data_IF_693241228569
#
_entry.id   IF_693241228569
#
_cell.length_a   1.000
_cell.length_b   1.000
_cell.length_c   1.000
_cell.angle_alpha   90.00
_cell.angle_beta   90.00
_cell.angle_gamma   90.00
#
_symmetry.space_group_name_H-M   'P 1'
#
loop_
_entity.id
_entity.type
_entity.pdbx_description
1 polymer ?
#
# COMPACT_ATOMS: atom_id res chain seq x y z
N UNK A 1 48.43 -12.02 44.77
CA UNK A 1 48.16 -13.25 44.04
C UNK A 1 46.42 -12.63 44.26
N UNK A 2 45.30 -11.70 43.47
CA UNK A 2 44.52 -11.38 43.70
C UNK A 2 43.48 -11.54 42.29
N UNK A 3 42.75 -12.50 42.43
CA UNK A 3 41.64 -13.14 41.47
C UNK A 3 40.73 -11.74 41.39
N UNK A 4 40.46 -11.30 39.85
CA UNK A 4 39.11 -10.51 39.32
C UNK A 4 38.39 -11.39 38.80
N UNK A 5 36.91 -10.80 38.39
CA UNK A 5 35.63 -11.66 38.52
C UNK A 5 35.21 -11.62 36.59
N UNK A 6 34.71 -12.41 36.15
CA UNK A 6 34.49 -11.94 34.68
C UNK A 6 32.83 -11.66 35.09
N UNK A 7 32.66 -10.52 34.93
CA UNK A 7 31.25 -9.82 34.65
C UNK A 7 30.77 -10.65 33.55
N UNK A 8 29.45 -11.80 34.07
CA UNK A 8 28.63 -12.13 32.99
C UNK A 8 27.47 -11.07 32.89
N UNK A 9 27.68 -10.96 31.05
CA UNK A 9 26.75 -9.89 30.70
C UNK A 9 25.40 -11.06 30.41
N UNK A 10 24.18 -11.08 31.67
CA UNK A 10 22.93 -11.35 31.04
C UNK A 10 22.02 -10.91 29.64
N UNK A 11 21.97 -11.95 28.72
CA UNK A 11 21.23 -11.21 27.62
C UNK A 11 20.21 -10.37 28.24
N UNK A 12 19.59 -9.46 27.67
CA UNK A 12 17.95 -8.88 27.77
C UNK A 12 17.03 -10.34 27.83
N UNK A 13 16.21 -9.92 28.84
CA UNK A 13 14.68 -11.06 29.17
C UNK A 13 14.01 -10.95 27.94
N UNK A 14 14.02 -11.34 26.85
CA UNK A 14 13.07 -11.01 25.70
C UNK A 14 11.86 -11.63 26.23
N UNK A 15 10.90 -10.74 26.06
CA UNK A 15 9.34 -10.65 26.59
C UNK A 15 8.63 -12.35 25.42
N UNK A 16 8.42 -13.08 25.95
CA UNK A 16 7.70 -14.33 25.11
C UNK A 16 6.61 -13.99 24.70
N UNK A 17 5.66 -12.91 25.53
CA UNK A 17 4.64 -12.20 24.45
C UNK A 17 4.87 -11.69 23.57
N UNK A 18 6.35 -10.96 23.34
CA UNK A 18 6.10 -10.03 21.72
C UNK A 18 6.59 -11.01 20.72
N UNK A 19 7.29 -12.13 20.86
CA UNK A 19 7.75 -13.36 20.09
C UNK A 19 6.40 -13.87 19.42
N UNK A 20 5.94 -14.31 20.43
CA UNK A 20 4.31 -15.14 19.86
C UNK A 20 3.29 -13.77 19.37
N UNK A 21 3.74 -12.76 19.04
CA UNK A 21 2.80 -11.78 18.38
C UNK A 21 3.13 -11.70 16.82
N UNK A 22 3.62 -12.98 15.91
CA UNK A 22 3.45 -13.45 14.70
C UNK A 22 2.68 -14.29 14.81
N UNK A 23 1.51 -14.39 14.19
CA UNK A 23 0.43 -15.19 13.64
C UNK A 23 -0.38 -15.91 15.07
N UNK A 24 -1.36 -14.68 14.90
CA UNK A 24 -2.85 -15.09 16.42
C UNK A 24 -3.02 -16.91 16.02
N UNK A 25 -3.16 -17.95 17.12
CA UNK A 25 -3.01 -18.76 16.83
C UNK A 25 -4.15 -19.35 15.51
N UNK A 26 -3.27 -20.02 14.59
CA UNK A 26 -3.72 -20.45 13.82
C UNK A 26 -4.61 -21.62 13.44
N UNK A 27 -4.93 -22.07 15.10
CA UNK A 27 -6.10 -23.13 14.63
C UNK A 27 -7.38 -22.65 15.35
N UNK A 28 -8.03 -21.36 15.47
CA UNK A 28 -8.90 -20.37 16.00
C UNK A 28 -9.62 -20.36 14.85
N UNK A 29 -10.89 -20.84 14.40
CA UNK A 29 -11.80 -20.57 12.99
C UNK A 29 -12.20 -19.30 13.74
N UNK A 30 -11.77 -18.17 12.29
CA UNK A 30 -11.89 -17.08 12.49
C UNK A 30 -13.58 -16.75 12.08
N UNK A 31 -13.24 -15.36 13.34
CA UNK A 31 -15.02 -14.95 13.65
C UNK A 31 -15.46 -14.48 11.74
N UNK A 32 -16.59 -15.29 11.95
CA UNK A 32 -17.26 -15.33 10.63
C UNK A 32 -17.92 -13.66 9.73
N UNK A 33 -18.61 -13.35 11.10
CA UNK A 33 -19.25 -11.72 11.08
C UNK A 33 -17.34 -10.87 10.74
N UNK A 34 -16.48 -10.99 11.57
CA UNK A 34 -15.65 -10.29 11.46
C UNK A 34 -15.45 -9.99 9.87
N UNK A 35 -14.93 -11.43 9.39
CA UNK A 35 -14.30 -11.68 8.01
C UNK A 35 -15.46 -10.79 6.56
N UNK A 36 -16.96 -11.03 7.19
CA UNK A 36 -18.14 -10.19 6.33
C UNK A 36 -17.75 -8.87 6.53
N UNK A 37 -17.72 -8.69 7.83
CA UNK A 37 -17.62 -7.11 8.02
C UNK A 37 -16.50 -6.96 7.22
N UNK A 38 -15.20 -7.16 7.72
CA UNK A 38 -14.22 -5.99 6.61
C UNK A 38 -13.78 -6.57 5.51
N UNK A 39 -14.31 -7.60 4.48
CA UNK A 39 -14.49 -7.70 2.89
C UNK A 39 -15.90 -6.76 2.57
N UNK A 40 -16.39 -7.25 3.26
CA UNK A 40 -17.89 -5.92 2.97
C UNK A 40 -17.52 -4.57 2.54
N UNK A 41 -16.76 -3.82 4.01
CA UNK A 41 -16.07 -2.66 3.98
C UNK A 41 -15.02 -2.41 3.07
N UNK A 42 -14.51 -3.68 2.68
CA UNK A 42 -13.26 -3.26 1.46
C UNK A 42 -14.02 -3.07 0.05
N UNK A 43 -15.14 -4.00 0.13
CA UNK A 43 -15.47 -4.22 -1.28
C UNK A 43 -16.64 -2.83 -1.70
N UNK A 44 -16.99 -1.86 -0.51
CA UNK A 44 -17.69 -0.68 -0.51
C UNK A 44 -17.19 0.16 -0.73
N UNK A 45 -15.86 0.19 -0.20
CA UNK A 45 -15.04 1.26 0.24
C UNK A 45 -13.44 0.89 -0.58
N UNK A 46 -13.80 0.16 -1.75
CA UNK A 46 -12.96 0.02 -2.84
C UNK A 46 -12.98 0.96 -4.25
N UNK A 47 -12.42 0.78 -5.61
CA UNK A 47 -12.84 1.88 -6.53
C UNK A 47 -13.74 0.72 -7.41
N UNK A 48 -14.44 -0.37 -6.81
CA UNK A 48 -15.66 -1.01 -8.02
C UNK A 48 -16.80 0.12 -8.35
N UNK A 49 -17.30 0.72 -7.12
CA UNK A 49 -18.40 1.28 -7.07
C UNK A 49 -17.72 2.23 -8.12
N UNK A 50 -16.77 2.87 -8.11
CA UNK A 50 -16.53 4.19 -8.89
C UNK A 50 -15.89 3.98 -10.03
N UNK A 51 -15.87 2.48 -10.79
CA UNK A 51 -15.66 2.40 -12.29
C UNK A 51 -16.66 1.88 -12.46
N UNK A 52 -17.80 1.08 -11.77
CA UNK A 52 -19.26 1.16 -12.56
C UNK A 52 -20.11 2.13 -12.97
N UNK A 53 -19.67 3.27 -11.94
CA UNK A 53 -20.29 4.49 -11.90
C UNK A 53 -20.06 5.02 -13.57
N UNK A 54 -18.66 5.16 -13.50
CA UNK A 54 -17.88 5.69 -14.42
C UNK A 54 -18.53 5.18 -15.88
N UNK A 55 -18.03 3.53 -15.92
CA UNK A 55 -18.64 2.87 -17.16
C UNK A 55 -20.13 3.35 -17.52
N UNK A 56 -21.31 3.66 -16.09
CA UNK A 56 -22.33 3.65 -16.31
C UNK A 56 -22.84 5.21 -16.59
N UNK A 57 -21.55 6.03 -16.57
CA UNK A 57 -22.05 7.66 -17.58
C UNK A 57 -22.89 8.38 -16.30
N UNK A 58 -22.30 8.15 -14.97
CA UNK A 58 -23.28 8.78 -14.10
C UNK A 58 -22.08 10.40 -13.69
N UNK A 59 -22.62 11.16 -13.21
CA UNK A 59 -22.49 12.69 -13.24
C UNK A 59 -21.98 13.65 -12.31
N UNK A 60 -21.38 12.99 -11.23
CA UNK A 60 -20.60 13.75 -9.94
C UNK A 60 -19.54 12.26 -9.23
N UNK A 61 -18.36 13.53 -9.56
CA UNK A 61 -17.10 12.17 -9.34
C UNK A 61 -16.88 12.52 -7.74
N UNK A 62 -17.84 13.07 -6.65
CA UNK A 62 -17.36 13.59 -5.18
C UNK A 62 -18.25 12.82 -4.23
N UNK A 63 -19.81 12.60 -5.05
CA UNK A 63 -20.71 11.96 -4.12
C UNK A 63 -20.66 11.04 -3.51
N UNK A 64 -20.49 9.95 -4.56
CA UNK A 64 -20.13 8.65 -4.38
C UNK A 64 -18.67 8.00 -3.16
N UNK A 65 -17.91 8.42 -3.62
CA UNK A 65 -16.94 8.66 -2.80
C UNK A 65 -17.03 9.37 -0.70
N UNK A 66 -17.66 10.51 -1.01
CA UNK A 66 -18.21 11.01 0.62
C UNK A 66 -19.36 9.74 0.65
N UNK A 67 -19.96 9.67 0.27
CA UNK A 67 -21.53 8.50 0.79
C UNK A 67 -21.03 7.30 0.87
N UNK A 68 -19.40 6.98 0.73
CA UNK A 68 -18.69 6.17 1.00
C UNK A 68 -18.43 6.20 2.29
N UNK A 69 -17.58 6.85 2.33
CA UNK A 69 -16.81 7.59 3.56
C UNK A 69 -17.50 7.78 4.76
N UNK A 70 -19.11 8.37 4.71
CA UNK A 70 -20.02 8.57 6.02
C UNK A 70 -20.77 6.94 5.65
N UNK A 71 -20.80 6.40 5.23
CA UNK A 71 -21.23 4.89 5.54
C UNK A 71 -20.45 4.30 6.60
N UNK A 72 -18.88 4.04 5.94
CA UNK A 72 -17.52 3.36 6.39
C UNK A 72 -17.66 3.79 7.94
N UNK A 73 -17.93 5.41 8.25
CA UNK A 73 -17.39 5.86 9.45
C UNK A 73 -18.80 5.66 10.32
N UNK A 74 -20.23 5.20 10.03
CA UNK A 74 -21.23 4.86 10.57
C UNK A 74 -21.19 3.33 11.00
N UNK A 75 -20.72 2.83 10.20
CA UNK A 75 -20.11 1.22 10.33
C UNK A 75 -19.12 1.48 11.28
N UNK A 76 -17.95 1.77 11.40
CA UNK A 76 -16.96 2.10 12.46
C UNK A 76 -17.47 2.56 13.91
N UNK A 77 -18.32 3.37 14.11
CA UNK A 77 -19.43 4.06 15.20
C UNK A 77 -19.83 2.33 15.63
N UNK A 78 -20.65 1.76 15.10
CA UNK A 78 -21.81 0.49 15.84
C UNK A 78 -20.60 -0.53 15.78
N UNK A 79 -19.40 -0.51 15.38
CA UNK A 79 -18.44 -1.68 15.12
C UNK A 79 -17.74 -1.53 16.67
N UNK A 80 -17.60 -0.05 17.24
CA UNK A 80 -16.77 0.35 18.25
C UNK A 80 -17.64 -0.57 19.66
N UNK A 81 -18.79 0.21 19.58
CA UNK A 81 -19.64 -0.45 20.85
C UNK A 81 -19.55 -1.51 20.86
N UNK A 82 -19.44 -2.52 19.73
CA UNK A 82 -19.82 -4.15 20.00
C UNK A 82 -18.42 -4.42 20.44
N UNK A 83 -18.01 -5.36 21.34
CA UNK A 83 -16.74 -6.12 21.71
C UNK A 83 -16.61 -7.42 20.53
N UNK A 84 -17.36 -7.75 19.64
CA UNK A 84 -16.91 -8.50 19.12
C UNK A 84 -16.48 -7.77 17.46
N UNK A 85 -16.86 -6.74 17.37
CA UNK A 85 -16.47 -5.93 16.29
C UNK A 85 -15.48 -4.51 16.12
N UNK A 86 -15.13 -4.42 17.70
CA UNK A 86 -14.25 -3.25 17.96
C UNK A 86 -13.19 -3.61 17.40
N UNK A 87 -12.28 -4.69 17.18
CA UNK A 87 -10.92 -4.72 16.37
C UNK A 87 -10.95 -4.39 14.87
N UNK A 88 -11.99 -4.51 14.22
CA UNK A 88 -12.52 -3.60 13.16
C UNK A 88 -12.36 -1.78 13.18
N UNK A 89 -12.67 -1.18 13.89
CA UNK A 89 -13.35 -0.19 14.36
C UNK A 89 -12.18 0.73 13.37
N UNK A 90 -10.58 0.42 13.82
CA UNK A 90 -9.25 1.03 13.02
C UNK A 90 -9.28 0.88 11.37
N UNK A 91 -9.53 -0.25 11.25
CA UNK A 91 -9.22 -0.82 9.49
C UNK A 91 -10.63 0.24 9.02
N UNK A 92 -11.87 -0.22 9.64
CA UNK A 92 -12.94 0.87 8.67
C UNK A 92 -12.80 2.16 8.67
N UNK A 93 -12.27 2.92 9.36
CA UNK A 93 -11.64 4.61 9.55
C UNK A 93 -10.76 4.36 8.39
N UNK A 94 -9.60 3.45 8.48
CA UNK A 94 -8.91 3.52 7.42
C UNK A 94 -9.50 3.30 6.22
N UNK A 95 -10.75 2.52 5.53
CA UNK A 95 -11.02 2.31 4.47
C UNK A 95 -11.80 3.65 3.78
N UNK A 96 -12.44 4.08 5.04
CA UNK A 96 -12.90 5.74 4.60
C UNK A 96 -11.85 6.99 4.82
N UNK A 97 -10.92 6.85 5.14
CA UNK A 97 -10.03 7.96 5.32
C UNK A 97 -9.50 7.76 3.51
N UNK A 98 -8.83 6.77 3.49
CA UNK A 98 -8.43 6.45 1.92
C UNK A 98 -9.88 7.03 0.88
N UNK A 99 -10.62 6.40 1.45
CA UNK A 99 -11.85 6.71 0.15
C UNK A 99 -12.13 8.42 0.24
N UNK A 100 -12.25 9.10 1.41
CA UNK A 100 -12.39 10.91 1.67
C UNK A 100 -11.37 11.25 0.45
N UNK A 101 -9.31 10.91 1.47
CA UNK A 101 -8.38 11.25 0.75
C UNK A 101 -8.12 11.71 -0.53
N UNK A 102 -8.27 9.95 -1.19
CA UNK A 102 -7.52 9.80 -3.16
C UNK A 102 -8.73 10.64 -3.66
N UNK A 103 -10.10 10.13 -3.45
CA UNK A 103 -11.33 10.44 -4.29
C UNK A 103 -11.90 11.90 -4.25
N UNK A 104 -12.37 12.36 -3.02
CA UNK A 104 -12.78 13.61 -2.54
C UNK A 104 -11.72 14.59 -2.53
N UNK A 105 -11.35 14.51 -1.39
CA UNK A 105 -10.36 15.89 -0.92
C UNK A 105 -8.95 15.99 -2.17
N UNK A 106 -8.10 15.13 -2.40
CA UNK A 106 -7.27 15.46 -3.83
C UNK A 106 -7.53 15.96 -4.71
N UNK A 107 -9.36 15.15 -5.44
CA UNK A 107 -9.17 15.95 -6.58
C UNK A 107 -9.93 16.95 -6.56
N UNK A 108 -10.75 17.37 -5.03
CA UNK A 108 -10.93 18.81 -4.67
C UNK A 108 -10.10 19.92 -5.30
N UNK A 109 -8.98 19.45 -4.46
CA UNK A 109 -7.88 20.01 -3.82
C UNK A 109 -7.64 20.41 -5.19
N UNK A 110 -6.86 19.62 -5.98
CA UNK A 110 -6.84 19.82 -8.10
C UNK A 110 -7.85 20.82 -8.56
N UNK A 111 -9.05 19.99 -8.14
CA UNK A 111 -10.05 20.85 -9.21
C UNK A 111 -10.02 22.96 -8.64
N UNK A 112 -9.29 22.96 -7.32
CA UNK A 112 -9.33 24.46 -6.71
C UNK A 112 -8.33 25.33 -7.26
N UNK A 113 -9.17 26.17 -8.18
CA UNK A 113 -8.40 27.44 -9.43
C UNK A 113 -7.47 27.85 -8.96
N UNK A 114 -6.43 28.22 -7.78
CA UNK A 114 -5.66 28.87 -7.51
C UNK A 114 -4.87 27.79 -7.46
N UNK A 115 -5.17 26.10 -6.84
CA UNK A 115 -3.76 25.58 -6.80
C UNK A 115 -3.62 24.75 -8.24
N UNK A 116 -5.02 24.59 -8.75
CA UNK A 116 -5.22 23.83 -10.42
C UNK A 116 -3.97 24.78 -11.25
N UNK A 117 -3.96 26.62 -11.26
CA UNK A 117 -3.27 26.63 -12.14
C UNK A 117 -1.98 27.04 -11.68
N UNK A 118 -1.45 27.00 -10.17
CA UNK A 118 -0.29 27.16 -9.85
C UNK A 118 0.16 25.55 -10.55
N UNK A 119 -0.61 24.47 -10.44
CA UNK A 119 0.15 23.08 -10.88
C UNK A 119 0.55 22.88 -11.86
N UNK A 120 -0.59 23.29 -12.75
CA UNK A 120 -0.55 23.56 -14.39
C UNK A 120 0.71 24.10 -14.57
N UNK A 121 0.77 25.55 -14.24
CA UNK A 121 2.29 26.50 -14.68
C UNK A 121 3.52 26.05 -14.43
N UNK A 122 3.84 24.30 -13.51
CA UNK A 122 5.43 23.80 -13.03
C UNK A 122 5.28 23.23 -14.14
N UNK A 123 6.76 22.84 -14.16
CA UNK A 123 7.57 21.40 -15.60
C UNK A 123 6.80 20.16 -15.15
N UNK A 124 6.28 19.60 -16.14
CA UNK A 124 5.93 17.96 -15.79
C UNK A 124 5.86 17.20 -14.61
N UNK A 125 7.10 17.09 -14.49
CA UNK A 125 8.11 16.29 -13.40
C UNK A 125 7.53 16.95 -12.28
N UNK A 126 7.42 18.20 -12.03
CA UNK A 126 7.14 18.92 -10.62
C UNK A 126 5.31 18.30 -10.52
N UNK A 127 4.90 18.86 -11.80
CA UNK A 127 3.55 18.43 -11.42
C UNK A 127 3.36 16.75 -10.57
N UNK A 128 3.90 15.73 -11.67
CA UNK A 128 4.05 14.43 -11.05
C UNK A 128 3.98 14.77 -9.61
N UNK A 129 5.41 15.41 -9.16
CA UNK A 129 5.92 15.60 -7.84
C UNK A 129 4.53 15.97 -6.79
N UNK A 130 4.15 16.97 -7.73
CA UNK A 130 2.99 17.97 -6.64
C UNK A 130 1.83 17.13 -6.33
N UNK A 131 0.87 16.31 -7.31
CA UNK A 131 0.05 15.66 -7.20
C UNK A 131 0.23 14.50 -6.33
N UNK A 132 1.37 13.83 -6.36
CA UNK A 132 1.62 12.90 -5.28
C UNK A 132 1.61 13.19 -4.00
N UNK A 133 2.22 14.62 -3.65
CA UNK A 133 2.43 15.07 -2.27
C UNK A 133 0.85 15.36 -1.78
N UNK A 134 -0.11 15.74 -3.11
CA UNK A 134 -1.72 15.85 -2.51
C UNK A 134 -2.14 14.41 -1.68
N UNK A 135 -1.79 13.35 -2.29
CA UNK A 135 -2.39 12.16 -1.78
C UNK A 135 -1.17 11.76 -0.76
N UNK A 136 -0.31 12.83 -0.03
CA UNK A 136 0.15 12.40 1.22
C UNK A 136 -0.64 12.96 2.32
N UNK A 137 -1.66 14.03 1.93
CA UNK A 137 -2.64 14.59 3.17
C UNK A 137 -3.38 13.26 3.32
N UNK A 138 -3.96 12.30 2.80
CA UNK A 138 -4.28 10.95 3.12
C UNK A 138 -3.98 10.36 3.98
N UNK A 139 -2.37 9.92 3.64
CA UNK A 139 -1.42 9.55 4.33
C UNK A 139 -1.28 10.20 6.03
N UNK A 140 -1.22 10.92 5.84
CA UNK A 140 -1.47 11.97 7.05
C UNK A 140 -2.62 12.13 8.13
N UNK A 141 -3.90 11.91 7.20
CA UNK A 141 -4.65 11.64 8.08
C UNK A 141 -5.34 10.54 8.60
N UNK A 142 -4.60 9.92 7.87
CA UNK A 142 -4.25 8.01 8.38
C UNK A 142 -4.04 8.12 10.27
N UNK A 143 -2.73 8.85 10.11
CA UNK A 143 -2.47 9.17 11.26
C UNK A 143 -3.84 9.03 12.60
N UNK A 144 -5.08 9.63 12.30
CA UNK A 144 -6.10 9.76 13.13
C UNK A 144 -6.61 8.79 13.87
N UNK A 145 -6.54 7.54 12.86
CA UNK A 145 -6.87 6.37 13.23
C UNK A 145 -5.98 5.19 14.44
N UNK A 146 -4.60 5.94 14.54
CA UNK A 146 -4.28 5.24 15.62
C UNK A 146 -4.18 6.02 17.16
N UNK A 147 -5.13 7.10 17.05
CA UNK A 147 -5.04 8.43 18.75
C UNK A 147 -5.73 7.06 19.44
N UNK A 148 -4.77 6.94 20.70
CA UNK A 148 -5.06 6.26 21.77
C UNK A 148 -5.31 4.83 21.71
N UNK A 149 -4.99 4.18 20.40
CA UNK A 149 -4.86 2.52 20.56
C UNK A 149 -3.90 1.82 20.69
N UNK A 150 -2.46 2.83 21.14
CA UNK A 150 -0.96 2.03 21.15
C UNK A 150 -0.35 1.47 20.38
N UNK A 151 -0.76 1.80 19.17
CA UNK A 151 0.52 1.23 18.01
C UNK A 151 1.46 1.92 17.93
N UNK A 152 2.58 1.03 17.89
CA UNK A 152 4.35 1.80 17.29
C UNK A 152 4.50 1.53 16.75
N UNK A 153 5.63 2.31 16.04
CA UNK A 153 6.15 1.90 14.77
C UNK A 153 6.34 0.75 14.28
N UNK A 154 6.64 -0.21 15.29
CA UNK A 154 6.67 -1.80 14.74
C UNK A 154 5.79 -2.57 14.35
N UNK A 155 4.35 -2.01 14.92
CA UNK A 155 2.80 -2.43 14.65
C UNK A 155 2.42 -2.28 13.16
N UNK A 156 3.42 -0.88 12.52
CA UNK A 156 3.22 -0.30 11.66
C UNK A 156 4.24 -0.66 10.32
N UNK A 157 5.30 -1.58 10.82
CA UNK A 157 6.15 -1.56 9.82
C UNK A 157 6.79 -0.67 9.85
N UNK A 158 7.05 0.07 10.22
CA UNK A 158 7.87 1.48 10.05
C UNK A 158 9.35 1.17 10.38
N UNK A 159 9.97 0.53 9.90
CA UNK A 159 11.07 -0.03 9.99
C UNK A 159 11.50 -0.63 8.55
N UNK A 160 13.13 -0.95 8.39
CA UNK A 160 13.66 -1.79 7.20
C UNK A 160 13.59 -3.20 8.09
N UNK A 161 13.49 -3.97 8.78
CA UNK A 161 13.00 -5.56 9.46
C UNK A 161 14.39 -5.93 9.10
N UNK A 162 14.20 -7.93 8.62
CA UNK A 162 14.83 -8.34 8.70
C UNK A 162 15.08 -8.97 7.40
N UNK A 163 15.54 -8.23 6.58
CA UNK A 163 15.98 -8.62 5.20
C UNK A 163 16.10 -9.47 4.81
N UNK A 164 17.14 -10.66 5.53
CA UNK A 164 17.36 -12.21 5.04
C UNK A 164 16.54 -12.90 6.08
N UNK A 165 15.07 -12.72 6.26
CA UNK A 165 14.41 -13.45 6.97
C UNK A 165 13.70 -14.95 6.09
N UNK A 166 13.53 -15.93 6.08
CA UNK A 166 12.77 -17.00 5.14
C UNK A 166 11.31 -16.58 4.53
N UNK A 167 11.71 -16.55 3.22
CA UNK A 167 10.04 -16.49 2.94
C UNK A 167 9.88 -18.19 2.56
N UNK A 168 8.57 -17.82 2.91
CA UNK A 168 7.76 -19.31 3.38
C UNK A 168 7.25 -19.73 1.96
N UNK A 169 7.38 -20.88 1.71
CA UNK A 169 7.09 -21.50 0.77
C UNK A 169 4.85 -21.23 0.35
N UNK A 170 4.87 -20.77 -1.04
CA UNK A 170 3.85 -20.24 -1.41
C UNK A 170 3.23 -21.23 -2.63
N UNK A 171 2.10 -21.37 -2.70
CA UNK A 171 1.87 -21.98 -4.08
C UNK A 171 2.26 -20.81 -5.22
N UNK A 172 2.00 -20.04 -5.51
CA UNK A 172 1.88 -18.85 -6.49
C UNK A 172 3.21 -18.46 -6.31
N UNK A 173 4.50 -18.82 -5.91
CA UNK A 173 5.95 -18.25 -6.16
C UNK A 173 6.44 -19.69 -6.81
N UNK A 174 6.18 -20.85 -6.83
CA UNK A 174 6.79 -22.14 -7.39
C UNK A 174 8.21 -22.39 -6.52
N UNK A 175 8.26 -22.39 -5.37
CA UNK A 175 9.22 -22.88 -4.66
C UNK A 175 8.78 -23.71 -3.28
N UNK A 176 9.55 -24.74 -3.30
CA UNK A 176 8.77 -26.38 -2.59
C UNK A 176 9.57 -25.56 -0.84
N UNK A 177 10.61 -24.83 -1.13
CA UNK A 177 11.54 -24.92 0.59
C UNK A 177 11.83 -23.61 0.88
N UNK A 178 11.63 -22.44 2.00
CA UNK A 178 12.46 -21.45 2.01
C UNK A 178 13.15 -21.21 2.00
N UNK A 179 13.46 -20.00 1.48
CA UNK A 179 14.33 -19.28 0.35
C UNK A 179 14.49 -17.84 1.21
N UNK A 180 15.70 -17.05 1.61
CA UNK A 180 16.34 -15.71 2.42
C UNK A 180 15.74 -14.65 1.35
N UNK A 181 14.67 -13.70 1.76
CA UNK A 181 14.52 -12.69 1.19
C UNK A 181 15.56 -11.93 0.56
N UNK A 182 16.91 -12.26 0.97
CA UNK A 182 17.82 -11.85 0.15
C UNK A 182 18.28 -12.30 -1.12
N UNK A 183 17.56 -13.42 -1.45
CA UNK A 183 17.79 -13.89 -3.16
C UNK A 183 16.61 -13.99 -3.37
N UNK A 184 15.49 -13.94 -2.74
CA UNK A 184 13.81 -13.72 -3.43
C UNK A 184 13.59 -11.98 -3.92
N UNK A 185 14.24 -11.46 -3.22
CA UNK A 185 14.09 -9.95 -3.21
C UNK A 185 14.06 -9.39 -4.49
N UNK A 186 15.73 -9.77 -5.17
CA UNK A 186 16.19 -9.68 -6.07
C UNK A 186 15.92 -10.10 -7.65
N UNK A 187 15.61 -11.27 -7.66
CA UNK A 187 15.04 -11.89 -8.66
C UNK A 187 13.52 -11.76 -8.81
N UNK A 188 12.70 -11.14 -7.80
CA UNK A 188 11.48 -9.98 -7.90
C UNK A 188 11.73 -9.00 -8.53
N UNK A 189 12.86 -8.32 -8.45
CA UNK A 189 13.10 -6.64 -8.88
C UNK A 189 12.94 -7.14 -10.89
N UNK A 190 13.67 -8.28 -11.03
CA UNK A 190 14.35 -8.43 -12.50
C UNK A 190 13.35 -8.75 -13.13
N UNK A 191 12.13 -9.78 -12.15
CA UNK A 191 10.78 -10.05 -12.60
C UNK A 191 10.15 -9.00 -13.09
N UNK A 192 9.67 -8.43 -12.17
CA UNK A 192 9.08 -7.00 -12.45
C UNK A 192 10.23 -6.02 -13.25
N UNK A 193 10.98 -5.79 -13.07
CA UNK A 193 11.85 -4.88 -14.31
C UNK A 193 11.68 -5.57 -15.70
N UNK A 194 11.62 -6.87 -16.08
CA UNK A 194 10.94 -7.09 -17.33
C UNK A 194 9.55 -7.26 -17.67
N UNK A 195 8.84 -7.91 -16.96
CA UNK A 195 7.13 -7.53 -16.91
C UNK A 195 6.54 -6.35 -17.23
N UNK A 196 6.77 -5.20 -16.09
CA UNK A 196 5.94 -3.96 -15.80
C UNK A 196 6.55 -3.18 -17.37
N UNK A 197 7.34 -3.13 -17.78
CA UNK A 197 8.19 -2.32 -19.50
C UNK A 197 7.43 -2.93 -20.36
N UNK A 198 7.18 -4.71 -20.56
CA UNK A 198 6.60 -5.09 -21.63
C UNK A 198 5.24 -4.33 -21.27
N UNK A 199 4.66 -4.38 -20.43
CA UNK A 199 3.15 -4.24 -20.17
C UNK A 199 2.62 -3.11 -20.95
N UNK A 200 3.93 -1.74 -19.69
CA UNK A 200 3.50 -0.03 -19.94
C UNK A 200 4.09 0.20 -21.79
N UNK A 201 4.91 -0.95 -22.41
CA UNK A 201 5.28 -0.51 -23.79
C UNK A 201 4.05 -0.70 -24.24
N UNK A 202 3.18 -1.51 -24.33
CA UNK A 202 2.05 -1.71 -25.04
C UNK A 202 0.92 -0.66 -24.86
N UNK A 203 0.43 -0.51 -23.43
CA UNK A 203 -0.05 0.64 -22.76
C UNK A 203 -0.31 1.86 -22.82
N UNK A 204 1.21 2.20 -22.62
CA UNK A 204 1.57 3.73 -23.01
C UNK A 204 1.83 4.33 -24.47
N UNK A 205 2.91 3.18 -25.17
CA UNK A 205 3.45 3.27 -26.47
C UNK A 205 4.46 4.51 -26.48
N UNK A 206 5.39 4.78 -25.10
CA UNK A 206 6.70 5.62 -25.15
C UNK A 206 6.88 6.16 -26.62
N UNK A 207 7.54 7.21 -26.75
CA UNK A 207 8.42 7.64 -27.48
C UNK A 207 9.92 7.90 -27.27
N UNK A 208 10.24 6.67 -27.51
CA UNK A 208 11.95 6.51 -27.27
C UNK A 208 12.47 7.61 -27.73
N UNK A 209 12.19 8.30 -28.99
CA UNK A 209 13.09 9.06 -29.22
C UNK A 209 13.25 10.67 -27.84
N UNK A 210 12.65 10.75 -27.14
CA UNK A 210 12.41 11.73 -26.05
C UNK A 210 13.67 11.38 -25.17
N UNK A 211 14.12 10.01 -24.84
CA UNK A 211 15.32 9.17 -24.65
C UNK A 211 16.47 10.25 -23.79
N UNK A 212 16.65 11.50 -24.55
CA UNK A 212 17.21 12.60 -24.02
C UNK A 212 16.80 13.53 -22.99
N UNK A 213 15.49 13.47 -23.09
CA UNK A 213 14.71 14.48 -22.21
C UNK A 213 14.61 13.40 -21.07
N UNK A 214 14.66 12.22 -21.19
CA UNK A 214 14.62 11.90 -19.72
C UNK A 214 15.72 12.03 -18.57
N UNK A 215 16.68 11.89 -19.29
CA UNK A 215 17.35 11.99 -18.35
C UNK A 215 17.24 13.64 -17.58
N UNK A 216 17.01 14.58 -18.08
CA UNK A 216 16.57 15.92 -17.37
C UNK A 216 15.32 15.40 -16.59
N UNK A 217 14.34 14.15 -16.41
CA UNK A 217 13.45 13.89 -15.68
C UNK A 217 13.62 13.09 -14.78
N UNK A 218 14.49 12.34 -15.20
CA UNK A 218 14.92 10.69 -14.01
C UNK A 218 15.14 11.52 -12.79
N UNK A 219 15.52 12.83 -12.51
CA UNK A 219 15.68 13.67 -10.45
C UNK A 219 14.07 13.28 -10.21
N UNK A 220 13.16 13.70 -11.18
CA UNK A 220 11.61 13.77 -10.80
C UNK A 220 10.93 12.38 -11.22
N UNK A 221 11.40 11.25 -12.06
CA UNK A 221 10.72 10.13 -11.62
C UNK A 221 10.93 9.44 -10.56
N UNK A 222 12.53 9.25 -10.03
CA UNK A 222 13.08 9.11 -8.95
C UNK A 222 12.53 9.56 -7.51
N UNK A 223 11.91 10.97 -7.33
CA UNK A 223 11.82 11.74 -6.47
C UNK A 223 10.00 11.24 -6.31
N UNK A 224 9.55 11.32 -7.19
CA UNK A 224 7.63 11.32 -7.40
C UNK A 224 7.40 9.36 -6.97
N UNK A 225 8.12 8.48 -7.41
CA UNK A 225 8.81 7.10 -7.41
C UNK A 225 8.77 6.76 -5.76
N UNK A 226 9.43 7.61 -5.52
CA UNK A 226 9.56 7.46 -3.70
C UNK A 226 8.57 7.85 -2.74
N UNK A 227 7.84 8.99 -3.27
CA UNK A 227 6.95 9.61 -2.15
C UNK A 227 5.56 9.01 -2.72
N UNK A 228 5.42 8.42 -4.05
CA UNK A 228 4.13 7.45 -4.43
C UNK A 228 4.13 6.41 -3.32
N UNK A 229 5.81 5.27 -3.54
CA UNK A 229 5.58 4.25 -2.96
C UNK A 229 5.34 4.35 -1.57
N UNK A 230 6.00 4.99 -0.83
CA UNK A 230 5.77 5.18 0.44
C UNK A 230 4.29 5.77 0.71
N UNK A 231 3.58 6.31 -0.28
CA UNK A 231 2.09 6.93 0.11
C UNK A 231 1.26 5.24 -0.25
N UNK A 232 1.76 4.61 -0.84
CA UNK A 232 0.79 3.57 -1.00
C UNK A 232 1.18 2.30 -0.22
N UNK A 233 2.31 2.21 0.28
CA UNK A 233 2.69 0.91 1.09
C UNK A 233 2.17 1.61 2.41
N UNK A 234 2.52 2.54 2.90
CA UNK A 234 1.67 3.29 3.88
C UNK A 234 -0.01 3.05 4.32
N UNK A 235 -0.39 3.60 3.09
CA UNK A 235 -1.95 4.13 3.01
C UNK A 235 -2.49 2.52 2.83
N UNK A 236 -1.93 1.59 2.14
CA UNK A 236 -2.83 0.66 1.20
C UNK A 236 -2.25 -0.81 2.31
N UNK A 237 -1.21 -0.59 3.20
CA UNK A 237 -0.55 -2.09 3.79
C UNK A 237 -0.23 -1.49 5.34
N UNK A 238 0.19 -0.81 5.53
CA UNK A 238 1.38 -0.45 6.87
C UNK A 238 -0.15 -0.08 7.74
N UNK A 239 -0.90 0.35 7.84
CA UNK A 239 -2.11 0.70 8.35
C UNK A 239 -3.27 -0.36 8.37
N UNK A 240 -3.66 -0.52 7.08
CA UNK A 240 -4.53 -1.65 6.87
C UNK A 240 -3.58 -2.82 7.80
N UNK A 241 -2.93 -3.23 7.12
CA UNK A 241 -2.25 -4.95 7.63
C UNK A 241 -1.71 -4.47 9.61
N UNK A 242 -1.75 -3.02 9.83
CA UNK A 242 -1.71 -3.21 11.43
C UNK A 242 -2.93 -3.26 12.17
N UNK A 243 -4.21 -2.29 11.57
CA UNK A 243 -5.73 -2.78 11.83
C UNK A 243 -6.09 -4.41 11.71
N UNK A 244 -5.96 -5.27 11.03
CA UNK A 244 -6.04 -6.20 10.76
C UNK A 244 -5.62 -7.45 11.52
N UNK A 245 -4.49 -7.05 12.10
CA UNK A 245 -4.06 -8.31 12.83
C UNK A 245 -4.11 -8.95 13.84
N UNK A 246 -5.26 -8.44 14.88
CA UNK A 246 -5.79 -9.05 15.40
C UNK A 246 -7.51 -9.49 15.64
N UNK A 247 -7.92 -9.11 13.93
CA UNK A 247 -9.30 -9.19 13.76
C UNK A 247 -9.25 -10.37 12.53
N UNK A 248 -8.30 -10.70 11.39
CA UNK A 248 -8.34 -11.67 10.31
C UNK A 248 -7.21 -12.29 10.49
N UNK A 249 -7.17 -13.60 10.33
CA UNK A 249 -6.02 -14.15 9.53
C UNK A 249 -4.83 -13.55 8.72
N UNK A 250 -3.74 -14.07 9.12
CA UNK A 250 -2.46 -12.97 8.68
C UNK A 250 -2.54 -13.39 6.74
N UNK A 251 -2.71 -14.68 6.29
CA UNK A 251 -2.83 -15.33 4.78
C UNK A 251 -4.30 -14.40 4.26
N UNK A 252 -5.68 -13.85 5.12
CA UNK A 252 -6.72 -13.01 4.57
C UNK A 252 -6.29 -11.51 4.53
N UNK A 253 -5.39 -11.22 5.82
CA UNK A 253 -5.47 -9.59 5.57
C UNK A 253 -4.46 -9.59 4.49
N UNK A 254 -3.29 -10.19 4.16
CA UNK A 254 -2.50 -9.92 2.98
C UNK A 254 -3.38 -9.76 1.88
N UNK A 255 -4.29 -11.24 1.21
CA UNK A 255 -4.87 -10.76 0.11
C UNK A 255 -6.44 -9.48 0.14
N UNK A 256 -6.75 -9.67 1.35
CA UNK A 256 -7.95 -8.01 1.47
C UNK A 256 -6.49 -7.14 1.15
N UNK A 257 -5.56 -6.76 1.55
CA UNK A 257 -5.57 -5.35 1.36
C UNK A 257 -4.37 -5.49 -0.32
N UNK A 258 -4.06 -6.43 -0.50
CA UNK A 258 -3.55 -6.85 -2.24
C UNK A 258 -4.70 -6.54 -3.16
N UNK A 259 -6.14 -7.09 -3.07
CA UNK A 259 -7.02 -6.94 -4.08
C UNK A 259 -7.38 -5.54 -3.72
N UNK A 260 -7.93 -4.68 -2.37
CA UNK A 260 -7.80 -3.11 -2.28
C UNK A 260 -6.92 -2.44 -3.07
N UNK A 261 -6.06 -2.84 -3.25
CA UNK A 261 -4.94 -1.96 -4.13
C UNK A 261 -4.82 -2.30 -5.26
N UNK A 262 -4.87 -3.43 -5.92
CA UNK A 262 -5.14 -3.94 -7.26
C UNK A 262 -6.52 -3.52 -7.84
N UNK A 263 -7.48 -3.39 -7.44
CA UNK A 263 -8.66 -2.33 -7.63
C UNK A 263 -8.43 -1.37 -7.91
N UNK A 264 -7.74 -0.55 -6.95
CA UNK A 264 -7.28 0.52 -7.16
C UNK A 264 -6.88 1.43 -8.31
N UNK A 265 -5.73 0.45 -8.91
CA UNK A 265 -4.85 0.46 -10.51
C UNK A 265 -6.07 0.50 -11.26
N UNK A 266 -7.15 0.23 -11.56
CA UNK A 266 -8.25 0.19 -12.66
C UNK A 266 -8.08 1.72 -13.43
N UNK A 267 -7.80 2.34 -12.88
CA UNK A 267 -7.30 3.83 -13.94
C UNK A 267 -6.34 4.46 -13.54
N UNK A 268 -5.42 3.57 -12.79
CA UNK A 268 -3.90 4.08 -12.56
C UNK A 268 -2.74 3.16 -13.83
N UNK A 269 -1.95 3.25 -13.11
CA UNK A 269 -0.57 1.86 -13.64
C UNK A 269 -0.04 0.97 -12.47
N UNK A 270 0.19 -0.01 -13.34
CA UNK A 270 -0.60 -0.43 -14.21
C UNK A 270 -2.39 -0.89 -14.25
N UNK A 271 -2.82 -0.23 -15.79
CA UNK A 271 -3.90 -0.45 -16.05
C UNK A 271 -5.22 -1.50 -16.22
N UNK A 272 -6.04 -0.71 -16.11
CA UNK A 272 -7.30 -2.25 -16.42
C UNK A 272 -7.04 -3.06 -16.01
N UNK A 273 -7.82 -4.38 -16.59
CA UNK A 273 -8.30 -5.88 -15.80
C UNK A 273 -7.13 -6.36 -15.66
N UNK A 274 -6.05 -6.21 -16.75
CA UNK A 274 -4.83 -7.28 -16.26
C UNK A 274 -3.96 -6.52 -15.31
N UNK A 275 -4.30 -4.76 -15.46
CA UNK A 275 -3.22 -3.79 -14.63
C UNK A 275 -3.73 -4.39 -12.83
N UNK A 276 -5.03 -4.62 -13.02
CA UNK A 276 -5.67 -4.92 -11.78
C UNK A 276 -5.09 -6.42 -10.93
N UNK A 277 -4.77 -7.26 -11.55
CA UNK A 277 -4.39 -8.69 -11.49
C UNK A 277 -2.94 -8.30 -11.03
N UNK A 278 -1.48 -7.39 -11.99
CA UNK A 278 -0.75 -7.35 -11.69
C UNK A 278 -0.73 -6.62 -10.23
N UNK A 279 -1.28 -5.87 -10.12
CA UNK A 279 -0.81 -4.94 -8.93
C UNK A 279 -1.60 -5.81 -7.83
N UNK A 280 -2.52 -6.71 -7.83
CA UNK A 280 -2.63 -7.72 -6.49
C UNK A 280 -1.79 -8.42 -6.83
N UNK A 281 -0.91 -9.07 -7.47
CA UNK A 281 0.19 -10.24 -7.13
C UNK A 281 1.36 -9.84 -6.55
N UNK A 282 1.58 -8.04 -7.33
CA UNK A 282 2.63 -7.36 -6.78
C UNK A 282 2.52 -6.98 -4.86
N UNK A 283 0.82 -6.26 -5.03
CA UNK A 283 0.89 -5.79 -3.37
C UNK A 283 0.44 -7.17 -3.06
N UNK A 284 0.43 -8.69 -2.60
CA UNK A 284 0.25 -9.63 -2.15
C UNK A 284 2.01 -9.59 -1.98
N UNK A 285 2.30 -9.72 -3.05
CA UNK A 285 4.13 -10.07 -2.33
C UNK A 285 4.58 -9.39 -1.50
N UNK A 286 4.27 -7.61 -1.17
CA UNK A 286 5.09 -6.38 -1.10
C UNK A 286 4.47 -6.78 0.78
N UNK A 287 3.17 -6.93 0.91
CA UNK A 287 2.90 -7.63 2.03
C UNK A 287 3.22 -8.49 2.66
N UNK A 288 3.67 -9.44 2.11
CA UNK A 288 3.78 -10.77 2.56
C UNK A 288 5.59 -10.63 3.19
N UNK A 289 6.28 -9.70 2.22
CA UNK A 289 7.26 -9.62 2.40
C UNK A 289 7.91 -8.49 3.88
N UNK A 290 6.66 -7.80 3.79
CA UNK A 290 6.38 -6.90 5.16
C UNK A 290 6.34 -7.74 6.90
N UNK A 291 5.38 -8.78 6.11
CA UNK A 291 4.88 -9.50 7.94
C UNK A 291 6.08 -10.48 7.86
N UNK A 292 6.35 -11.40 7.00
CA UNK A 292 7.86 -11.95 7.22
C UNK A 292 9.39 -11.46 7.41
N UNK A 293 9.80 -10.27 6.87
CA UNK A 293 11.02 -9.52 7.77
C UNK A 293 10.56 -8.65 8.74
N UNK A 294 9.00 -8.59 9.02
CA UNK A 294 8.69 -7.50 9.83
C UNK A 294 9.41 -5.76 9.68
N UNK A 295 8.82 -5.86 8.75
CA UNK A 295 9.74 -4.32 8.21
C UNK A 295 9.58 -4.33 6.37
N UNK A 296 9.02 -2.90 6.49
CA UNK A 296 8.76 -2.04 5.03
C UNK A 296 9.64 -2.23 3.89
N UNK A 297 11.23 -2.55 4.11
CA UNK A 297 12.54 -2.73 3.48
C UNK A 297 12.73 -3.21 2.08
N UNK A 298 12.00 -4.43 2.10
CA UNK A 298 11.95 -4.97 0.91
C UNK A 298 10.37 -4.44 -0.39
N UNK A 299 9.50 -4.43 0.63
CA UNK A 299 7.87 -3.66 -0.06
C UNK A 299 8.29 -2.33 -0.41
N UNK A 300 8.80 -1.49 0.03
CA UNK A 300 8.97 -0.30 -0.46
C UNK A 300 10.59 -0.08 -1.05
N UNK A 301 11.02 -1.15 -1.54
CA UNK A 301 12.38 -0.79 -2.43
C UNK A 301 12.32 -1.71 -3.34
N UNK A 302 11.51 -2.64 -3.86
CA UNK A 302 10.37 -3.22 -4.80
C UNK A 302 9.84 -2.78 -5.41
N UNK A 303 9.04 -1.78 -4.94
CA UNK A 303 7.41 -0.84 -5.07
C UNK A 303 8.47 0.51 -5.94
N UNK A 304 9.06 0.92 -5.11
CA UNK A 304 10.05 1.97 -5.49
C UNK A 304 10.80 1.76 -6.71
N UNK A 305 11.26 0.96 -6.65
CA UNK A 305 12.12 0.70 -8.68
C UNK A 305 10.92 0.33 -9.85
N UNK A 306 10.20 0.04 -8.94
CA UNK A 306 8.53 -0.42 -10.37
C UNK A 306 7.87 0.56 -10.58
N UNK A 307 7.74 1.58 -9.71
CA UNK A 307 7.66 3.35 -9.63
C UNK A 307 8.56 4.09 -10.44
N UNK A 308 9.59 3.75 -10.28
CA UNK A 308 10.63 4.25 -11.48
C UNK A 308 10.80 4.04 -12.58
N UNK A 309 10.00 3.15 -12.84
CA UNK A 309 9.92 2.34 -14.32
C UNK A 309 8.48 3.02 -14.98
N UNK A 310 7.78 3.08 -14.12
CA UNK A 310 5.92 3.77 -14.21
C UNK A 310 6.77 4.94 -15.14
N UNK A 311 7.56 5.69 -13.67
CA UNK A 311 7.11 7.21 -14.19
C UNK A 311 8.21 7.83 -15.52
N UNK A 312 9.19 6.73 -15.56
CA UNK A 312 10.34 6.99 -16.88
C UNK A 312 9.56 6.86 -18.12
N UNK A 313 8.22 5.77 -18.15
CA UNK A 313 7.71 5.29 -19.38
C UNK A 313 6.42 5.93 -19.48
N UNK A 314 6.01 7.02 -18.12
CA UNK A 314 4.77 8.14 -18.51
C UNK A 314 5.48 9.40 -18.53
N UNK A 315 6.92 9.58 -18.30
CA UNK A 315 7.99 10.93 -19.04
C UNK A 315 8.23 10.47 -20.47
N UNK A 316 8.33 8.99 -20.71
CA UNK A 316 8.86 8.80 -22.57
C UNK A 316 6.95 9.14 -23.37
N UNK A 317 6.39 9.15 -22.76
CA UNK A 317 4.72 9.27 -23.38
C UNK A 317 4.01 10.35 -23.28
N UNK A 318 4.46 11.29 -22.27
CA UNK A 318 3.86 12.60 -22.61
C UNK A 318 4.63 13.89 -23.31
N UNK A 319 2.98 14.12 -24.41
CA UNK A 319 3.96 14.95 -25.43
C UNK A 319 4.64 16.05 -24.78
N UNK A 320 5.88 16.47 -25.91
CA UNK A 320 6.73 17.92 -25.89
C UNK A 320 5.59 19.05 -25.73
N UNK A 321 6.00 19.41 -24.69
CA UNK A 321 5.08 20.75 -24.10
C UNK A 321 5.88 21.57 -25.08
#
# INVERSE_FOLDING_TARGET
MLTSAREQVFPPKTDPRRDSAGLADATARPDPLRRAVAWGAMLIGSAIPNIINQVAGHGSPYLLPVTQTILLVLVAIVADRSPRLKPLTGFLLTIAIVRLGWLAIAPMLDDWAPLHHAIANTSWGAQQFLERLLLALGALLLLSTFIGRGFSREDLFLRIGHLSAPARPERLLWFRKPIPWTRLGPQLLVLFGVALPVFLFFTLRPDFGQLPRLWQLLPWAMATAGLNAANEEFQFRCVPLAHLRNALPPREALWLTAIFFGVGHYFGQPSGSIGVAMATIAGWIWAKSMVETRGVGWALGIHMVQDIVIFCFLALSAQPS
#
